data_IF_034744530330
#
_entry.id   IF_034744530330
#
_cell.length_a   1.000
_cell.length_b   1.000
_cell.length_c   1.000
_cell.angle_alpha   90.00
_cell.angle_beta   90.00
_cell.angle_gamma   90.00
#
_symmetry.space_group_name_H-M   'P 1'
#
loop_
_entity.id
_entity.type
_entity.pdbx_description
1 polymer ?
#
# COMPACT_ATOMS: atom_id res chain seq x y z
N UNK A 1 11.37 25.39 6.63
CA UNK A 1 12.20 24.60 5.79
C UNK A 1 11.85 23.44 5.06
N UNK A 2 10.67 23.26 5.00
CA UNK A 2 9.70 22.21 4.69
C UNK A 2 9.84 21.76 3.46
N UNK A 3 10.33 22.35 1.95
CA UNK A 3 10.45 21.96 0.98
C UNK A 3 11.42 21.16 0.31
N UNK A 4 12.59 21.19 1.17
CA UNK A 4 13.93 20.71 0.60
C UNK A 4 13.50 19.15 0.59
N UNK A 5 13.08 18.97 1.54
CA UNK A 5 12.98 17.17 1.41
C UNK A 5 11.72 16.71 0.20
N UNK A 6 10.56 17.98 0.14
CA UNK A 6 9.74 17.00 -1.14
C UNK A 6 10.53 17.51 -2.34
N UNK A 7 11.61 18.26 -2.86
CA UNK A 7 12.43 18.74 -3.83
C UNK A 7 13.71 17.81 -4.35
N UNK A 8 14.19 17.12 -2.88
CA UNK A 8 14.87 16.15 -3.31
C UNK A 8 14.68 14.70 -2.81
N UNK A 9 13.66 14.15 -2.98
CA UNK A 9 12.74 13.51 -2.45
C UNK A 9 12.64 12.18 -3.89
N UNK A 10 13.78 11.26 -3.66
CA UNK A 10 13.49 10.32 -4.71
C UNK A 10 11.66 9.38 -4.63
N UNK A 11 11.69 9.69 -5.90
CA UNK A 11 9.86 9.73 -5.59
C UNK A 11 9.98 7.91 -6.41
N UNK A 12 10.90 7.13 -6.46
CA UNK A 12 10.91 5.78 -6.38
C UNK A 12 11.00 5.00 -5.08
N UNK A 13 11.14 5.41 -4.15
CA UNK A 13 11.39 5.07 -2.41
C UNK A 13 10.24 5.73 -2.32
N UNK A 14 9.32 4.56 -1.07
CA UNK A 14 8.09 4.71 -0.41
C UNK A 14 8.35 6.17 0.09
N UNK A 15 7.10 6.55 -0.15
CA UNK A 15 6.47 7.95 0.19
C UNK A 15 4.85 8.33 0.37
N UNK A 16 4.11 9.43 1.05
CA UNK A 16 3.03 9.50 1.45
C UNK A 16 2.04 9.53 0.02
N UNK A 17 2.88 9.86 -0.99
CA UNK A 17 1.83 9.68 -1.90
C UNK A 17 1.82 8.48 -2.27
N UNK A 18 2.10 7.46 -2.02
CA UNK A 18 2.00 6.09 -1.99
C UNK A 18 0.82 5.77 -1.33
N UNK A 19 0.67 6.13 -0.06
CA UNK A 19 -0.21 6.05 0.93
C UNK A 19 -1.93 6.11 0.78
N UNK A 20 -2.06 7.43 -0.38
CA UNK A 20 -2.89 7.54 -0.78
C UNK A 20 -3.88 6.52 -1.57
N UNK A 21 -3.29 5.83 -2.13
CA UNK A 21 -3.92 4.47 -2.91
C UNK A 21 -4.33 3.43 -1.70
N UNK A 22 -3.29 3.37 -1.16
CA UNK A 22 -4.12 2.31 0.28
C UNK A 22 -4.75 3.24 0.93
N UNK A 23 -4.83 3.91 1.25
CA UNK A 23 -5.95 4.13 2.54
C UNK A 23 -7.30 4.31 1.81
N UNK A 24 -7.52 5.11 0.31
CA UNK A 24 -8.90 4.15 -0.32
C UNK A 24 -9.37 3.06 -0.42
N UNK A 25 -8.04 2.47 -1.06
CA UNK A 25 -8.36 0.84 -0.75
C UNK A 25 -9.13 0.39 0.31
N UNK A 26 -8.13 0.62 1.79
CA UNK A 26 -8.65 -0.06 2.66
C UNK A 26 -9.76 0.55 3.21
N UNK A 27 -10.32 1.67 2.97
CA UNK A 27 -11.68 1.65 3.03
C UNK A 27 -12.85 1.41 2.35
N UNK A 28 -12.40 0.52 1.63
CA UNK A 28 -13.04 -0.64 0.96
C UNK A 28 -13.50 -1.96 1.14
N UNK A 29 -12.05 -2.50 2.44
CA UNK A 29 -12.17 -3.39 3.17
C UNK A 29 -12.35 -3.32 4.71
N UNK A 30 -12.31 -1.90 4.94
CA UNK A 30 -12.63 -1.81 6.41
C UNK A 30 -13.79 -0.13 6.33
N UNK A 31 -14.45 -0.82 6.13
CA UNK A 31 -15.82 0.31 5.99
C UNK A 31 -16.21 1.01 7.53
N UNK A 32 -16.29 0.32 8.57
CA UNK A 32 -16.42 0.23 9.83
C UNK A 32 -15.25 0.85 10.93
N UNK A 33 -13.82 1.14 10.28
CA UNK A 33 -13.21 1.92 10.62
C UNK A 33 -12.66 1.06 11.77
N UNK A 34 -12.51 -0.22 12.10
CA UNK A 34 -11.95 -1.49 12.56
C UNK A 34 -11.11 -1.71 13.20
N UNK A 35 -10.18 -0.97 12.14
CA UNK A 35 -8.62 -1.47 12.19
C UNK A 35 -7.79 -2.66 11.50
N UNK A 36 -8.68 -3.61 11.52
CA UNK A 36 -8.30 -4.89 11.20
C UNK A 36 -9.10 -5.61 9.84
N UNK A 37 -8.58 -6.19 9.14
CA UNK A 37 -9.16 -6.80 8.50
C UNK A 37 -8.50 -8.60 8.11
N UNK A 38 -9.36 -9.39 7.23
CA UNK A 38 -8.47 -10.93 7.17
C UNK A 38 -7.13 -10.71 6.73
N UNK A 39 -6.22 -11.80 7.42
CA UNK A 39 -5.14 -12.06 6.50
C UNK A 39 -5.42 -12.08 4.70
N UNK A 40 -6.28 -12.88 4.31
CA UNK A 40 -6.67 -12.73 2.66
C UNK A 40 -6.60 -11.68 2.20
N UNK A 41 -7.84 -10.66 2.80
CA UNK A 41 -8.10 -9.52 1.90
C UNK A 41 -6.82 -8.79 2.34
N UNK A 42 -6.13 -8.53 3.56
CA UNK A 42 -4.99 -7.77 3.45
C UNK A 42 -4.13 -7.93 2.22
N UNK A 43 -3.90 -9.23 1.85
CA UNK A 43 -3.60 -9.93 0.83
C UNK A 43 -4.03 -9.49 -0.54
N UNK A 44 -5.31 -9.56 -0.74
CA UNK A 44 -6.09 -9.08 -1.92
C UNK A 44 -5.79 -7.12 -1.99
N UNK A 45 -5.28 -6.62 -0.82
CA UNK A 45 -5.49 -5.50 -1.13
C UNK A 45 -4.08 -5.22 -1.20
N UNK A 46 -3.00 -5.79 -0.81
CA UNK A 46 -1.25 -5.36 -1.56
C UNK A 46 -1.34 -5.61 -2.87
N UNK A 47 -2.02 -7.02 -3.47
CA UNK A 47 -2.25 -7.24 -5.23
C UNK A 47 -2.58 -5.57 -6.02
N UNK A 48 -4.02 -5.53 -5.54
CA UNK A 48 -3.87 -4.41 -6.06
C UNK A 48 -3.60 -3.21 -6.59
N UNK A 49 -2.53 -2.58 -4.78
CA UNK A 49 -1.50 -1.42 -5.18
C UNK A 49 -0.60 -1.86 -5.68
N UNK A 50 0.06 -1.44 -6.61
CA UNK A 50 1.61 -0.90 -7.14
C UNK A 50 2.95 -0.65 -6.59
N UNK A 51 3.67 -1.31 -6.71
CA UNK A 51 5.46 -1.01 -5.92
C UNK A 51 5.28 0.14 -5.89
N UNK A 52 5.78 0.83 -4.77
CA UNK A 52 6.98 0.29 -3.66
C UNK A 52 5.61 -0.01 -3.12
N UNK A 53 4.87 0.14 -2.42
CA UNK A 53 3.50 -0.27 -1.63
C UNK A 53 3.34 -1.44 -1.61
N UNK A 54 2.64 -1.66 -3.06
CA UNK A 54 1.96 -3.18 -2.97
C UNK A 54 2.55 -4.57 -3.39
N UNK A 55 2.43 -5.54 -4.30
CA UNK A 55 2.88 -6.39 -4.68
C UNK A 55 3.34 -6.28 -6.08
N UNK A 56 4.40 -6.78 -6.31
CA UNK A 56 4.50 -6.72 -8.35
C UNK A 56 3.93 -7.51 -8.68
N UNK A 57 3.20 -7.11 -10.35
CA UNK A 57 2.28 -8.06 -11.47
C UNK A 57 2.57 -9.31 -10.79
N UNK A 58 3.43 -10.13 -10.80
CA UNK A 58 4.36 -11.26 -10.63
C UNK A 58 4.00 -11.93 -9.43
N UNK A 59 3.34 -11.44 -8.07
CA UNK A 59 4.43 -11.96 -6.52
C UNK A 59 2.97 -13.25 -6.39
N UNK A 60 4.15 -14.28 -6.53
CA UNK A 60 3.23 -15.49 -6.16
C UNK A 60 2.78 -15.82 -4.71
N UNK A 61 1.78 -16.45 -4.92
CA UNK A 61 0.69 -15.86 -3.46
C UNK A 61 1.63 -17.28 -2.62
N UNK A 62 2.45 -18.25 -2.65
CA UNK A 62 3.22 -18.46 -1.39
C UNK A 62 4.41 -17.51 -0.81
N UNK A 63 4.81 -16.46 -1.57
CA UNK A 63 5.63 -15.41 -1.01
C UNK A 63 4.69 -14.07 -0.19
N UNK A 64 3.37 -14.23 -0.89
CA UNK A 64 2.68 -12.97 -0.12
C UNK A 64 2.17 -13.34 1.32
N UNK A 65 1.95 -14.68 1.24
CA UNK A 65 1.00 -15.17 2.12
C UNK A 65 1.68 -16.45 3.33
N UNK A 66 3.39 -16.12 3.44
CA UNK A 66 4.11 -16.51 3.88
C UNK A 66 3.96 -15.99 5.01
#
# INVERSE_FOLDING_TARGET
MDNFDYLTRDWSILGPHHLDEFVRLWSEYDPEAKGRIKHLEVVNLLRSITPPLGFGKFCPHRTACK
#
